data_IF_947486729764
#
_entry.id   IF_947486729764
#
_cell.length_a   1.000
_cell.length_b   1.000
_cell.length_c   1.000
_cell.angle_alpha   90.00
_cell.angle_beta   90.00
_cell.angle_gamma   90.00
#
_symmetry.space_group_name_H-M   'P 1'
#
loop_
_entity.id
_entity.type
_entity.pdbx_description
1 polymer ?
#
# COMPACT_ATOMS: atom_id res chain seq x y z
N UNK A 1 0.64 19.14 11.32
CA UNK A 1 2.24 18.73 11.16
C UNK A 1 3.08 19.50 10.97
N UNK A 2 4.13 19.62 11.11
CA UNK A 2 5.83 20.48 10.63
C UNK A 2 5.94 20.03 9.41
N UNK A 3 6.92 21.52 8.85
CA UNK A 3 7.61 21.17 7.51
C UNK A 3 8.88 20.10 8.16
N UNK A 4 9.56 19.69 9.31
CA UNK A 4 10.41 19.02 9.68
C UNK A 4 9.64 17.55 9.49
N UNK A 5 8.80 17.19 10.08
CA UNK A 5 7.98 16.10 9.68
C UNK A 5 8.27 15.85 8.15
N UNK A 6 7.35 16.79 7.11
CA UNK A 6 7.16 16.39 5.77
C UNK A 6 8.94 16.14 5.10
N UNK A 7 9.84 17.23 5.45
CA UNK A 7 11.16 17.02 4.97
C UNK A 7 12.00 15.82 5.58
N UNK A 8 11.62 15.15 6.53
CA UNK A 8 11.90 14.01 7.18
C UNK A 8 11.95 12.84 6.53
N UNK A 9 9.90 12.53 6.00
CA UNK A 9 9.38 11.79 5.21
C UNK A 9 10.22 11.35 3.69
N UNK A 10 10.50 13.00 3.54
CA UNK A 10 11.20 13.09 2.02
C UNK A 10 12.67 12.33 2.05
N UNK A 11 12.99 12.97 3.03
CA UNK A 11 14.23 12.53 3.08
C UNK A 11 14.44 10.42 3.65
N UNK A 12 13.91 9.88 4.12
CA UNK A 12 13.73 8.85 4.80
C UNK A 12 13.07 7.93 3.05
N UNK A 13 12.25 8.60 2.09
CA UNK A 13 11.83 7.92 0.70
C UNK A 13 13.43 8.35 -0.03
N UNK A 14 13.99 9.15 0.21
CA UNK A 14 15.13 8.70 -0.55
C UNK A 14 16.39 7.67 -0.35
N UNK A 15 16.38 8.21 0.96
CA UNK A 15 16.99 6.94 1.83
C UNK A 15 16.71 5.58 1.41
N UNK A 16 15.81 5.07 0.82
CA UNK A 16 15.53 4.14 0.51
C UNK A 16 15.99 3.51 -0.87
N UNK A 17 16.15 4.94 -1.83
CA UNK A 17 16.66 4.13 -3.03
C UNK A 17 18.06 4.17 -2.95
N UNK A 18 19.13 4.82 -2.20
CA UNK A 18 20.28 4.59 -1.97
C UNK A 18 20.60 3.53 -1.28
N UNK A 19 19.70 3.08 -0.75
CA UNK A 19 20.13 1.64 0.86
C UNK A 19 19.41 0.38 -0.05
N UNK A 20 18.18 0.01 -0.75
CA UNK A 20 17.32 -0.86 -0.78
C UNK A 20 18.19 -1.67 -2.32
N UNK A 21 18.79 -2.64 -2.77
CA UNK A 21 18.25 -3.83 -3.80
C UNK A 21 17.90 -2.74 -5.20
N UNK A 22 16.37 -2.29 -4.92
CA UNK A 22 15.73 -2.10 -5.88
C UNK A 22 15.54 -0.48 -6.41
N UNK A 23 16.34 0.05 -5.43
CA UNK A 23 16.41 1.38 -5.76
C UNK A 23 16.47 2.07 -6.01
N UNK A 24 17.28 1.48 -7.51
CA UNK A 24 17.73 1.94 -9.23
C UNK A 24 16.68 1.55 -10.14
N UNK A 25 15.74 0.90 -9.69
CA UNK A 25 14.97 -0.38 -10.54
C UNK A 25 13.37 0.28 -10.60
N UNK A 26 13.29 1.17 -9.34
CA UNK A 26 12.00 1.76 -9.23
C UNK A 26 11.83 3.29 -10.15
N UNK A 27 10.99 3.65 -11.63
CA UNK A 27 10.43 4.15 -12.22
C UNK A 27 10.36 6.02 -11.63
N UNK A 28 10.46 7.03 -11.45
CA UNK A 28 10.67 8.38 -11.12
C UNK A 28 9.21 8.52 -10.72
N UNK A 29 8.29 8.21 -11.69
CA UNK A 29 7.05 8.51 -11.64
C UNK A 29 6.07 7.57 -10.77
N UNK A 30 6.43 6.37 -10.50
CA UNK A 30 6.15 5.38 -9.36
C UNK A 30 6.40 5.46 -8.03
N UNK A 31 7.99 5.87 -7.69
CA UNK A 31 8.04 6.69 -6.71
C UNK A 31 7.61 7.81 -6.22
N UNK A 32 6.86 8.64 -7.00
CA UNK A 32 6.86 10.18 -6.67
C UNK A 32 5.10 9.81 -6.53
N UNK A 33 4.22 8.78 -7.00
CA UNK A 33 3.19 8.04 -6.65
C UNK A 33 2.43 7.40 -5.54
N UNK A 34 3.58 6.36 -5.91
CA UNK A 34 3.59 5.24 -4.87
C UNK A 34 4.35 4.69 -4.13
N UNK A 35 5.52 5.90 -3.30
CA UNK A 35 6.40 5.68 -2.58
C UNK A 35 6.80 7.02 -1.79
N UNK A 36 6.37 7.67 -2.10
CA UNK A 36 6.85 9.16 -1.86
C UNK A 36 5.74 9.78 -0.89
N UNK A 37 4.43 9.63 -1.53
CA UNK A 37 3.20 9.67 -0.70
C UNK A 37 3.16 9.24 0.84
N UNK A 38 2.76 9.91 1.96
CA UNK A 38 2.70 9.40 3.36
C UNK A 38 1.52 8.87 3.44
N UNK A 39 -0.04 10.00 3.11
CA UNK A 39 -1.02 9.15 3.42
C UNK A 39 -1.74 8.44 2.21
N UNK A 40 -2.57 6.75 2.81
CA UNK A 40 -3.01 6.29 1.43
C UNK A 40 -4.25 6.31 1.38
N UNK A 41 -5.24 6.46 2.39
CA UNK A 41 -6.43 6.58 2.39
C UNK A 41 -7.15 7.67 2.98
N UNK A 42 -7.36 7.82 4.39
CA UNK A 42 -8.42 8.94 4.79
C UNK A 42 -7.57 8.52 6.13
N UNK A 43 -6.72 7.92 6.65
CA UNK A 43 -6.08 8.19 7.81
C UNK A 43 -5.42 9.05 8.04
N UNK A 44 -4.96 9.92 10.05
CA UNK A 44 -4.04 10.28 10.52
C UNK A 44 -2.43 9.78 10.06
N UNK A 45 -2.33 11.07 9.87
CA UNK A 45 -0.46 10.99 9.47
C UNK A 45 -0.05 10.12 10.88
N UNK A 46 1.62 9.78 11.07
CA UNK A 46 2.05 9.10 12.12
C UNK A 46 3.30 9.24 11.56
N UNK A 47 4.26 8.63 12.06
CA UNK A 47 5.67 8.29 12.18
C UNK A 47 5.88 6.88 11.65
N UNK A 48 5.12 6.41 10.97
CA UNK A 48 5.55 4.93 10.70
C UNK A 48 6.18 4.67 9.88
N UNK A 49 6.49 5.60 9.27
CA UNK A 49 7.74 5.35 7.90
C UNK A 49 9.24 5.21 8.70
N UNK A 50 9.26 6.12 9.63
CA UNK A 50 10.57 5.84 10.23
C UNK A 50 10.62 4.26 10.92
N UNK A 51 9.05 4.21 11.44
CA UNK A 51 9.19 3.20 12.83
C UNK A 51 9.32 1.40 11.85
N UNK A 52 9.05 1.75 10.75
CA UNK A 52 8.64 0.86 10.05
C UNK A 52 10.00 0.45 8.94
N UNK A 53 10.52 1.07 8.89
CA UNK A 53 12.41 1.01 7.77
C UNK A 53 12.79 1.11 9.16
N UNK A 54 12.72 1.21 9.90
CA UNK A 54 13.90 0.63 11.20
C UNK A 54 14.03 -0.85 11.94
N UNK A 55 12.42 -1.16 11.49
CA UNK A 55 12.42 -2.87 11.97
C UNK A 55 12.36 -3.72 10.28
N UNK A 56 12.09 -3.16 9.11
CA UNK A 56 12.10 -4.21 7.90
C UNK A 56 13.50 -3.75 7.31
N UNK A 57 14.27 -2.83 7.09
CA UNK A 57 14.97 -2.92 6.16
C UNK A 57 16.04 -3.64 6.22
N UNK A 58 16.47 -4.34 7.58
CA UNK A 58 17.46 -5.29 7.56
C UNK A 58 16.69 -7.24 7.24
N UNK A 59 15.72 -7.06 7.44
CA UNK A 59 14.91 -8.29 6.94
C UNK A 59 14.54 -8.68 5.73
N UNK A 60 14.53 -6.99 4.68
CA UNK A 60 13.96 -7.26 2.81
C UNK A 60 15.93 -7.24 1.88
N UNK A 61 16.51 -6.21 2.93
CA UNK A 61 17.60 -6.05 2.12
C UNK A 61 18.20 -6.88 1.64
N UNK A 62 18.18 -7.82 1.47
CA UNK A 62 19.05 -9.21 1.12
C UNK A 62 17.96 -9.70 0.22
N UNK A 63 16.37 -10.06 -0.09
CA UNK A 63 15.61 -10.30 -1.07
C UNK A 63 15.75 -9.82 -2.39
N UNK A 64 14.95 -10.66 -3.12
CA UNK A 64 14.23 -9.72 -4.42
C UNK A 64 13.45 -9.09 -4.29
N UNK A 65 12.68 -8.12 -5.12
CA UNK A 65 11.72 -7.08 -4.56
C UNK A 65 10.78 -8.49 -4.58
N UNK A 66 10.42 -8.96 -5.09
CA UNK A 66 8.79 -10.04 -5.25
C UNK A 66 9.56 -10.69 -3.81
N UNK A 67 10.18 -11.48 -3.63
CA UNK A 67 10.31 -11.77 -1.64
C UNK A 67 10.34 -10.92 -0.72
N UNK A 68 10.68 -9.48 -1.00
CA UNK A 68 10.63 -8.37 0.06
C UNK A 68 8.79 -8.12 -0.42
N UNK A 69 8.34 -7.89 -1.70
CA UNK A 69 6.81 -7.90 -0.85
C UNK A 69 6.25 -9.35 -0.32
N UNK A 70 6.28 -10.24 -0.10
CA UNK A 70 5.90 -11.51 1.11
C UNK A 70 6.21 -11.32 1.91
N UNK A 71 7.33 -11.16 2.08
CA UNK A 71 8.32 -10.88 3.62
C UNK A 71 8.05 -9.68 3.93
N UNK A 72 7.41 -8.31 3.66
CA UNK A 72 6.79 -6.97 4.46
C UNK A 72 4.77 -7.70 4.50
N UNK A 73 4.16 -8.60 3.66
CA UNK A 73 3.35 -8.64 4.47
C UNK A 73 3.10 -9.57 5.43
N UNK A 74 4.27 -10.92 5.01
CA UNK A 74 4.16 -11.08 6.23
C UNK A 74 4.62 -11.00 7.90
N UNK A 75 5.94 -10.16 7.88
CA UNK A 75 5.64 -9.13 8.99
C UNK A 75 4.26 -8.19 9.45
N UNK A 76 3.63 -7.80 8.50
CA UNK A 76 2.19 -7.55 8.54
C UNK A 76 1.60 -7.72 9.25
N UNK A 77 1.59 -9.27 9.09
CA UNK A 77 0.28 -10.24 9.36
C UNK A 77 0.90 -10.73 11.20
N UNK A 78 2.03 -11.02 11.13
CA UNK A 78 2.71 -10.66 12.52
C UNK A 78 2.34 -9.98 13.85
N UNK A 79 1.83 -8.44 13.17
CA UNK A 79 1.63 -6.97 13.96
C UNK A 79 -0.16 -7.03 14.24
N UNK A 80 -0.75 -6.91 12.83
CA UNK A 80 -1.82 -6.99 12.70
C UNK A 80 -3.11 -8.49 12.45
N UNK A 81 -4.22 -8.49 12.54
CA UNK A 81 -5.33 -9.48 12.27
C UNK A 81 -6.25 -8.62 11.95
N UNK A 82 -6.96 -9.56 11.09
CA UNK A 82 -8.44 -8.92 10.72
C UNK A 82 -9.42 -8.88 11.81
N UNK A 83 -10.23 -7.82 12.22
CA UNK A 83 -11.38 -7.99 12.91
C UNK A 83 -12.31 -6.73 12.35
N UNK A 84 -13.56 -6.94 12.67
CA UNK A 84 -14.45 -5.51 12.17
C UNK A 84 -14.12 -4.27 13.23
N UNK A 85 -13.84 -3.51 13.06
CA UNK A 85 -13.69 -2.01 13.95
C UNK A 85 -15.29 -1.20 13.26
N UNK A 86 -14.72 0.31 13.99
CA UNK A 86 -15.27 1.57 13.39
C UNK A 86 -15.33 1.70 11.97
N UNK A 87 -15.93 2.87 11.80
CA UNK A 87 -16.13 3.26 10.22
C UNK A 87 -14.81 4.05 9.87
N UNK A 88 -14.10 4.21 10.78
CA UNK A 88 -12.63 4.94 10.40
C UNK A 88 -11.22 4.34 10.34
N UNK A 89 -10.65 4.70 9.34
CA UNK A 89 -9.41 4.28 9.29
C UNK A 89 -8.38 4.72 10.22
N UNK A 90 -7.48 3.63 10.80
CA UNK A 90 -6.77 4.21 11.83
C UNK A 90 -5.41 4.50 11.43
N UNK A 91 -4.61 4.67 11.45
CA UNK A 91 -3.23 5.41 11.52
C UNK A 91 -2.22 4.13 11.48
N UNK A 92 -1.54 3.95 10.57
CA UNK A 92 -0.85 2.63 10.82
C UNK A 92 0.19 2.06 11.69
N UNK A 93 0.60 3.65 12.63
CA UNK A 93 1.36 2.97 14.20
C UNK A 93 -0.02 2.34 15.21
N UNK A 94 -1.50 3.53 15.01
CA UNK A 94 -2.60 3.42 15.42
C UNK A 94 -2.62 1.38 15.36
N UNK A 95 -2.37 1.50 14.18
CA UNK A 95 -3.02 -0.56 13.68
C UNK A 95 -2.21 -0.90 14.44
N UNK A 96 -0.97 -1.20 14.74
CA UNK A 96 0.00 -1.59 15.25
C UNK A 96 -0.38 -1.87 16.55
N UNK A 97 -1.08 -0.66 17.29
CA UNK A 97 -0.89 -0.57 18.67
C UNK A 97 -2.01 -1.56 19.26
N UNK A 98 -3.22 -1.51 18.61
CA UNK A 98 -4.18 -2.38 18.34
C UNK A 98 -4.28 -3.58 17.92
N UNK A 99 -3.22 -4.17 17.49
CA UNK A 99 -3.46 -5.25 16.46
C UNK A 99 -4.60 -5.97 16.13
N UNK A 100 -5.09 -5.07 15.40
CA UNK A 100 -6.28 -5.60 14.55
C UNK A 100 -6.74 -4.18 13.61
N UNK A 101 -7.55 -4.59 12.46
CA UNK A 101 -8.02 -3.97 11.81
C UNK A 101 -8.86 -4.26 10.83
N UNK A 102 -10.08 -3.75 9.89
CA UNK A 102 -10.47 -4.50 8.70
C UNK A 102 -9.60 -4.38 8.02
N UNK A 103 -10.16 -4.74 6.77
CA UNK A 103 -9.68 -4.28 5.32
C UNK A 103 -9.13 -3.14 5.23
N UNK A 104 -9.73 -2.66 5.25
CA UNK A 104 -9.07 -0.75 4.71
C UNK A 104 -8.07 -0.63 6.07
N UNK A 105 -8.04 -0.52 7.04
CA UNK A 105 -7.00 -0.81 7.82
C UNK A 105 -5.73 -1.21 7.83
N UNK A 106 -5.76 -2.89 7.67
CA UNK A 106 -5.09 -3.33 6.87
C UNK A 106 -3.71 -3.04 5.95
N UNK A 107 -4.69 -2.92 4.53
CA UNK A 107 -4.10 -2.43 3.44
C UNK A 107 -3.72 -1.19 3.80
N UNK A 108 -4.37 -0.39 4.40
CA UNK A 108 -3.39 1.24 4.61
C UNK A 108 -2.17 0.49 5.52
N UNK A 109 -2.09 0.17 6.56
CA UNK A 109 -0.83 0.07 6.65
C UNK A 109 0.08 -1.19 6.55
N UNK A 110 -0.41 -2.18 5.32
CA UNK A 110 0.60 -2.62 4.42
C UNK A 110 1.24 -1.64 3.64
N UNK A 111 0.70 -1.06 2.92
CA UNK A 111 0.88 0.33 2.14
C UNK A 111 1.89 0.66 2.74
N UNK A 112 1.72 1.84 4.11
CA UNK A 112 2.66 1.92 4.57
C UNK A 112 3.74 1.85 4.92
N UNK A 113 3.60 0.57 5.08
CA UNK A 113 5.29 -0.78 5.03
C UNK A 113 5.49 -0.86 4.18
N UNK A 114 5.41 -1.02 2.83
CA UNK A 114 6.36 -1.43 1.48
C UNK A 114 6.67 -0.36 0.90
N UNK A 115 5.97 1.16 0.90
CA UNK A 115 6.10 2.33 1.25
C UNK A 115 7.73 2.91 1.91
N UNK A 116 7.86 2.26 3.06
CA UNK A 116 8.46 2.47 3.80
C UNK A 116 10.35 1.74 3.88
N UNK A 117 10.17 0.89 2.70
CA UNK A 117 11.35 0.45 2.44
C UNK A 117 11.45 0.74 0.69
N UNK A 118 10.64 1.61 -0.01
CA UNK A 118 10.83 1.73 -1.03
C UNK A 118 10.31 1.27 -2.19
N UNK A 119 9.31 -0.10 -1.66
CA UNK A 119 8.81 -0.40 -2.97
C UNK A 119 7.38 0.42 -2.97
N UNK A 120 6.93 0.70 -4.38
CA UNK A 120 5.77 1.34 -4.80
C UNK A 120 4.37 0.41 -3.93
N UNK A 121 3.30 1.05 -3.52
CA UNK A 121 2.28 0.13 -3.25
C UNK A 121 1.28 1.22 -3.36
N UNK A 122 -0.01 0.71 -3.68
CA UNK A 122 -1.25 1.51 -3.64
C UNK A 122 -2.31 0.10 -2.99
N UNK A 123 -3.30 1.07 -2.26
CA UNK A 123 -4.56 0.52 -1.49
C UNK A 123 -5.44 0.28 -3.07
N UNK A 124 -5.89 -1.10 -3.03
CA UNK A 124 -7.29 -1.16 -4.52
C UNK A 124 -8.49 -1.33 -3.31
N UNK A 125 -8.94 -0.21 -3.91
CA UNK A 125 -10.40 -0.48 -2.97
C UNK A 125 -11.79 -0.89 -4.30
N UNK A 126 -12.89 -2.03 -4.10
CA UNK A 126 -13.70 -2.11 -4.68
C UNK A 126 -14.99 -1.38 -4.00
N UNK A 127 -15.77 -1.00 -3.97
CA UNK A 127 -16.65 -0.24 -3.19
C UNK A 127 -18.41 -1.20 -3.23
N UNK A 128 -18.10 -1.84 -4.17
CA UNK A 128 -19.14 -3.10 -4.23
C UNK A 128 -18.82 -4.44 -5.23
N UNK A 129 -18.90 -5.44 -4.36
CA UNK A 129 -18.77 -7.12 -5.60
C UNK A 129 -20.19 -7.38 -6.24
N UNK A 130 -19.76 -7.51 -7.46
CA UNK A 130 -20.70 -8.06 -8.19
C UNK A 130 -22.02 -8.57 -7.60
N UNK A 131 -21.68 -9.61 -6.88
CA UNK A 131 -22.49 -10.83 -6.10
C UNK A 131 -23.33 -10.55 -4.83
N UNK A 132 -22.76 -9.09 -4.44
CA UNK A 132 -23.10 -8.58 -2.84
C UNK A 132 -22.70 -7.12 -2.62
N UNK A 133 -23.44 -6.52 -1.76
CA UNK A 133 -23.81 -5.36 -1.26
C UNK A 133 -22.41 -4.68 -0.75
N UNK A 134 -21.09 -5.82 -0.06
CA UNK A 134 -20.11 -5.81 0.29
C UNK A 134 -19.24 -5.00 -0.44
N UNK A 135 -18.20 -4.52 0.26
CA UNK A 135 -16.63 -4.10 -0.33
C UNK A 135 -15.56 -5.08 0.18
N UNK A 136 -14.70 -4.26 -0.59
CA UNK A 136 -13.03 -5.07 0.09
C UNK A 136 -12.00 -4.28 -0.15
N UNK A 137 -11.39 -3.83 0.45
CA UNK A 137 -9.67 -3.57 -0.13
C UNK A 137 -8.35 -4.28 0.23
N UNK A 138 -7.96 -4.27 -0.37
CA UNK A 138 -6.22 -5.02 -0.89
C UNK A 138 -5.22 -4.15 -0.93
N UNK A 139 -4.06 -4.60 -1.49
CA UNK A 139 -3.08 -3.92 -2.02
C UNK A 139 -2.62 -4.24 -2.69
N UNK A 140 -1.69 -3.89 -4.28
CA UNK A 140 -1.06 -3.47 -5.24
C UNK A 140 0.60 -3.14 -4.74
N UNK A 141 1.43 -3.85 -5.43
CA UNK A 141 2.62 -3.72 -5.09
C UNK A 141 3.64 -3.78 -6.23
N UNK A 142 4.46 -2.64 -6.90
CA UNK A 142 4.97 -3.10 -7.96
C UNK A 142 6.25 -3.59 -7.68
N UNK A 143 6.47 -4.71 -8.50
CA UNK A 143 8.05 -5.14 -8.69
C UNK A 143 8.14 -5.50 -9.84
N UNK A 144 9.80 -5.27 -10.34
CA UNK A 144 10.53 -5.65 -11.62
C UNK A 144 9.80 -5.44 -13.18
N UNK A 145 9.16 -4.72 -13.33
CA UNK A 145 8.29 -3.72 -14.61
C UNK A 145 6.77 -4.14 -14.34
N UNK A 146 6.09 -4.76 -13.19
CA UNK A 146 4.75 -5.34 -12.92
C UNK A 146 4.06 -4.40 -11.71
N UNK A 147 2.96 -4.91 -11.26
CA UNK A 147 1.83 -4.66 -10.45
C UNK A 147 1.77 -6.25 -10.01
N UNK A 148 1.47 -6.79 -8.40
CA UNK A 148 1.29 -7.21 -8.23
C UNK A 148 0.24 -7.33 -7.03
N UNK A 149 -0.80 -8.30 -6.70
CA UNK A 149 -1.69 -7.84 -5.59
C UNK A 149 -1.31 -8.62 -4.47
N UNK A 150 -1.66 -8.50 -3.43
CA UNK A 150 -1.52 -9.28 -1.93
C UNK A 150 -2.55 -8.71 -1.25
N UNK A 151 -3.28 -9.75 -0.49
CA UNK A 151 -4.37 -10.11 0.49
C UNK A 151 -3.18 -9.19 1.96
N UNK A 152 -3.70 -8.25 2.21
CA UNK A 152 -3.29 -7.49 3.29
C UNK A 152 -3.33 -8.08 4.73
N UNK A 153 -1.92 -8.18 5.19
CA UNK A 153 -1.91 -9.11 6.37
C UNK A 153 -2.79 -10.53 6.50
N UNK A 154 -2.61 -10.81 5.27
CA UNK A 154 -2.72 -12.31 5.02
C UNK A 154 -2.02 -13.05 3.37
N UNK A 155 -0.68 -13.37 4.53
CA UNK A 155 0.67 -13.85 3.63
C UNK A 155 -0.05 -15.29 3.28
N UNK A 156 0.25 -15.14 1.47
CA UNK A 156 0.24 -16.76 1.00
C UNK A 156 1.61 -16.79 0.54
N UNK A 157 2.06 -17.93 -0.29
CA UNK A 157 3.57 -18.34 -0.29
C UNK A 157 3.71 -17.72 -2.24
N UNK A 158 3.18 -17.20 -2.48
CA UNK A 158 3.15 -16.33 -3.60
C UNK A 158 2.39 -15.10 -4.06
N UNK A 159 3.09 -14.51 -4.97
CA UNK A 159 1.81 -13.12 -5.32
C UNK A 159 0.92 -13.66 -6.34
N UNK A 160 0.39 -12.38 -6.41
CA UNK A 160 -1.38 -12.49 -7.04
C UNK A 160 -2.31 -13.72 -6.99
N UNK A 161 -1.56 -14.22 -4.99
CA UNK A 161 -3.18 -15.08 -4.73
C UNK A 161 -3.90 -14.39 -3.61
N UNK A 162 -4.65 -14.83 -3.18
CA UNK A 162 -5.87 -13.92 -2.61
C UNK A 162 -7.50 -14.93 -2.58
N UNK A 163 -7.87 -15.11 -1.16
CA UNK A 163 -9.43 -15.23 -1.39
C UNK A 163 -10.29 -14.59 -2.02
N UNK A 164 -9.71 -13.70 -2.52
CA UNK A 164 -10.63 -12.37 -3.01
C UNK A 164 -10.58 -12.64 -4.74
N UNK A 165 -9.68 -13.64 -5.62
CA UNK A 165 -9.15 -13.78 -6.77
C UNK A 165 -10.62 -13.86 -7.76
N UNK A 166 -11.46 -15.02 -7.59
CA UNK A 166 -12.77 -14.94 -8.09
C UNK A 166 -13.54 -13.93 -7.89
N UNK A 167 -13.61 -13.05 -6.79
CA UNK A 167 -14.82 -12.18 -6.99
C UNK A 167 -14.10 -10.56 -7.74
N UNK A 168 -12.50 -10.58 -7.25
CA UNK A 168 -12.15 -9.49 -7.69
C UNK A 168 -12.25 -9.34 -9.73
N UNK A 169 -11.84 -10.67 -10.06
CA UNK A 169 -12.67 -11.15 -11.36
C UNK A 169 -13.41 -11.04 -12.14
N UNK A 170 -14.57 -10.25 -11.56
CA UNK A 170 -15.83 -9.77 -11.80
C UNK A 170 -16.64 -7.99 -11.14
N UNK A 171 -14.83 -7.51 -10.80
CA UNK A 171 -14.89 -6.34 -10.07
C UNK A 171 -16.05 -5.54 -11.34
N UNK A 172 -16.97 -4.56 -10.82
CA UNK A 172 -17.59 -3.46 -11.81
C UNK A 172 -16.31 -2.09 -11.27
N UNK A 173 -15.34 -2.29 -10.53
CA UNK A 173 -15.06 -0.98 -10.40
C UNK A 173 -13.81 -1.41 -9.08
N UNK A 174 -12.61 -1.15 -9.85
CA UNK A 174 -11.61 -0.89 -8.82
C UNK A 174 -11.34 0.63 -9.09
N UNK A 175 -10.50 1.33 -7.92
CA UNK A 175 -10.18 2.44 -7.53
C UNK A 175 -8.64 2.31 -6.51
N UNK A 176 -8.07 3.53 -6.99
CA UNK A 176 -7.13 3.99 -5.67
C UNK A 176 -7.01 5.40 -5.37
N UNK A 177 -6.79 5.45 -4.45
CA UNK A 177 -6.16 7.28 -4.27
C UNK A 177 -4.79 7.59 -4.28
N UNK A 178 -4.13 8.42 -4.92
CA UNK A 178 -2.95 9.17 -5.56
C UNK A 178 -2.86 10.58 -5.11
N UNK A 179 -2.25 10.70 -3.77
CA UNK A 179 -2.04 11.71 -3.31
C UNK A 179 -1.01 12.52 -3.45
N UNK A 180 -1.81 13.97 -4.48
CA UNK A 180 -0.46 14.57 -5.00
C UNK A 180 -1.14 14.63 -6.14
N UNK A 181 -0.55 16.00 -6.60
CA UNK A 181 -1.05 16.06 -8.80
C UNK A 181 -0.57 14.36 -9.57
N UNK A 182 -1.63 13.77 -9.93
CA UNK A 182 -1.08 12.88 -10.85
C UNK A 182 -0.68 12.78 -11.85
N UNK A 183 -0.11 12.04 -12.54
CA UNK A 183 0.69 12.40 -13.89
C UNK A 183 0.83 10.95 -14.77
N UNK A 184 0.59 9.59 -14.11
CA UNK A 184 0.52 8.52 -14.95
C UNK A 184 -0.69 8.05 -15.39
N UNK A 185 -0.38 6.69 -16.35
CA UNK A 185 -1.02 6.17 -17.61
C UNK A 185 -3.21 5.74 -17.19
N UNK A 186 -3.14 5.62 -15.39
CA UNK A 186 -4.33 5.14 -14.94
C UNK A 186 -5.34 5.99 -15.63
N UNK A 187 -6.84 5.60 -15.39
CA UNK A 187 -7.64 6.82 -15.64
C UNK A 187 -8.09 7.43 -14.58
N UNK A 188 -8.65 8.56 -14.89
CA UNK A 188 -8.69 9.61 -13.73
C UNK A 188 -10.10 9.72 -13.38
N UNK A 189 -10.75 9.05 -12.48
CA UNK A 189 -12.60 9.17 -12.29
C UNK A 189 -12.81 10.61 -11.67
N UNK A 190 -11.74 11.12 -10.50
CA UNK A 190 -11.87 12.08 -9.98
C UNK A 190 -10.94 12.75 -9.49
N UNK A 191 -10.88 14.25 -8.98
CA UNK A 191 -9.76 14.98 -8.58
C UNK A 191 -10.35 15.80 -7.45
N UNK A 192 -9.51 15.78 -6.51
CA UNK A 192 -9.87 16.78 -5.75
C UNK A 192 -8.50 17.80 -5.10
N UNK A 193 -8.20 19.13 -4.72
CA UNK A 193 -7.00 19.55 -3.98
C UNK A 193 -5.87 18.48 -3.02
N UNK A 194 -6.39 17.21 -2.78
CA UNK A 194 -5.49 16.78 -2.02
C UNK A 194 -5.22 15.27 -2.91
N UNK A 195 -6.38 14.76 -3.46
CA UNK A 195 -6.03 13.47 -3.92
C UNK A 195 -6.84 13.38 -5.21
N UNK A 196 -6.27 12.46 -6.33
CA UNK A 196 -6.86 12.39 -7.24
C UNK A 196 -6.81 10.41 -7.27
N UNK A 197 -8.28 10.09 -7.59
CA UNK A 197 -8.68 8.83 -7.59
C UNK A 197 -8.76 8.31 -8.71
N UNK A 198 -8.27 7.25 -9.41
CA UNK A 198 -7.74 6.48 -10.56
C UNK A 198 -7.91 5.28 -10.60
N UNK A 199 -9.05 4.90 -11.70
CA UNK A 199 -9.05 3.66 -11.46
C UNK A 199 -8.05 2.30 -12.69
N UNK A 200 -8.63 1.44 -11.92
CA UNK A 200 -7.66 0.52 -13.14
C UNK A 200 -8.58 -0.87 -13.58
N UNK A 201 -9.92 -0.58 -13.22
CA UNK A 201 -10.80 -2.05 -13.73
C UNK A 201 -10.26 -2.95 -14.70
N UNK A 202 -9.18 -2.67 -16.01
CA UNK A 202 -8.56 -3.43 -16.57
C UNK A 202 -7.78 -4.40 -16.25
N UNK A 203 -7.85 -4.65 -15.09
CA UNK A 203 -6.65 -5.96 -14.44
C UNK A 203 -6.68 -6.58 -14.73
N UNK A 204 -6.08 -7.69 -15.79
CA UNK A 204 -5.59 -8.71 -16.27
C UNK A 204 -5.23 -9.90 -14.80
N UNK A 205 -6.00 -9.99 -14.18
CA UNK A 205 -5.62 -11.28 -13.13
C UNK A 205 -5.69 -12.81 -13.79
#
# INVERSE_FOLDING_TARGET
YSGDYYLENVRLSGQTRAEMPWGDKVPNELFRHFVLPIRVNNENLDDSRRVFYGELKDRVKHLSMKDAILEVNHWCHEKVVYRPSDARTSSPLASVKTAYGRCGEESTFAVAALRSVGIPARQVYTPRWAHTDDNHAWVEAWADGQWYFIGACEPEPVLNLGWFNAPASRGMLMHTKVFGRYTGQEEIMYETPNYTDVSYTHLTL
#
